data_IF_415494426200
#
_entry.id   IF_415494426200
#
_cell.length_a   1.000
_cell.length_b   1.000
_cell.length_c   1.000
_cell.angle_alpha   90.00
_cell.angle_beta   90.00
_cell.angle_gamma   90.00
#
_symmetry.space_group_name_H-M   'P 1'
#
loop_
_entity.id
_entity.type
_entity.pdbx_description
1 polymer ?
#
# COMPACT_ATOMS: atom_id res chain seq x y z
N UNK A 1 -5.19 15.86 20.86
CA UNK A 1 -5.95 15.58 19.39
C UNK A 1 -4.99 15.52 18.69
N UNK A 2 -3.43 15.30 18.92
CA UNK A 2 -2.48 14.97 17.66
C UNK A 2 -1.89 13.77 18.15
N UNK A 3 -2.42 12.62 19.37
CA UNK A 3 -1.77 11.40 19.56
C UNK A 3 -2.17 10.56 18.33
N UNK A 4 -2.82 10.82 17.96
CA UNK A 4 -3.94 9.79 17.31
C UNK A 4 -3.26 9.77 16.01
N UNK A 5 -3.07 10.76 14.84
CA UNK A 5 -2.42 10.82 13.86
C UNK A 5 -1.29 10.12 14.10
N UNK A 6 -0.25 10.43 14.96
CA UNK A 6 0.99 10.10 15.25
C UNK A 6 0.87 8.44 14.72
N UNK A 7 0.30 7.78 15.72
CA UNK A 7 -0.13 6.24 15.76
C UNK A 7 -0.45 6.29 14.30
N UNK A 8 -1.22 6.51 13.44
CA UNK A 8 -2.02 6.42 12.34
C UNK A 8 -0.65 6.22 11.47
N UNK A 9 0.29 7.62 11.38
CA UNK A 9 1.14 7.46 10.57
C UNK A 9 2.17 6.12 10.80
N UNK A 10 2.67 5.89 12.31
CA UNK A 10 3.57 4.48 12.43
C UNK A 10 3.14 3.34 11.51
N UNK A 11 1.30 2.91 11.98
CA UNK A 11 0.65 2.08 11.61
C UNK A 11 0.78 1.93 9.62
N UNK A 12 0.80 2.72 9.66
CA UNK A 12 0.68 2.89 8.07
C UNK A 12 2.51 2.71 7.38
N UNK A 13 2.82 3.37 8.14
CA UNK A 13 4.45 2.91 7.48
C UNK A 13 4.85 1.69 7.71
N UNK A 14 5.33 1.60 8.84
CA UNK A 14 5.28 -0.33 9.48
C UNK A 14 4.59 -1.33 8.19
N UNK A 15 3.30 -1.16 8.09
CA UNK A 15 2.38 -1.94 7.36
C UNK A 15 3.37 -1.87 5.43
N UNK A 16 3.48 -0.69 5.16
CA UNK A 16 4.25 -0.38 3.71
C UNK A 16 5.74 -0.48 3.93
N UNK A 17 6.40 -0.72 4.80
CA UNK A 17 7.93 -0.51 4.94
C UNK A 17 7.98 -2.44 4.91
N UNK A 18 6.85 -3.15 5.78
CA UNK A 18 7.33 -4.16 6.27
C UNK A 18 6.76 -5.57 4.85
N UNK A 19 5.72 -4.35 3.86
CA UNK A 19 5.28 -5.25 2.96
C UNK A 19 6.19 -5.21 1.53
N UNK A 20 7.16 -4.15 1.53
CA UNK A 20 7.64 -3.96 0.59
C UNK A 20 9.01 -5.06 1.03
N UNK A 21 9.31 -5.35 1.98
CA UNK A 21 10.53 -6.29 2.49
C UNK A 21 10.10 -7.50 2.59
N UNK A 22 8.96 -7.46 2.16
CA UNK A 22 8.50 -9.18 2.52
C UNK A 22 8.39 -9.36 0.45
N UNK A 23 8.14 -8.43 -0.21
CA UNK A 23 8.60 -8.63 -1.42
C UNK A 23 9.63 -8.73 -2.20
N UNK A 24 10.56 -8.08 -1.56
CA UNK A 24 12.05 -8.52 -1.16
C UNK A 24 12.91 -9.85 -1.30
N UNK A 25 12.11 -10.29 -0.09
CA UNK A 25 12.55 -11.81 0.38
C UNK A 25 11.97 -13.04 -0.13
N UNK A 26 10.93 -12.67 -0.39
CA UNK A 26 9.83 -13.54 -0.84
C UNK A 26 9.58 -13.94 -2.36
N UNK A 27 10.56 -14.96 -2.66
CA UNK A 27 10.63 -15.57 -4.11
C UNK A 27 9.55 -15.73 -4.64
N UNK A 28 8.66 -16.27 -3.83
CA UNK A 28 6.89 -16.54 -4.45
C UNK A 28 6.39 -15.41 -4.46
N UNK A 29 6.36 -14.45 -3.77
CA UNK A 29 5.93 -13.17 -4.00
C UNK A 29 5.89 -13.00 -5.33
N UNK A 30 7.05 -12.68 -5.81
CA UNK A 30 7.83 -12.10 -6.59
C UNK A 30 6.97 -12.97 -8.13
N UNK A 31 7.53 -14.10 -8.34
CA UNK A 31 6.45 -15.16 -9.00
C UNK A 31 4.78 -15.21 -9.13
N UNK A 32 4.41 -14.47 -8.50
CA UNK A 32 2.98 -14.23 -8.25
C UNK A 32 2.56 -12.95 -9.00
N UNK A 33 3.61 -12.06 -8.79
CA UNK A 33 3.21 -10.64 -9.43
C UNK A 33 3.92 -11.04 -10.81
N UNK A 34 4.71 -11.70 -11.43
CA UNK A 34 4.59 -12.15 -12.58
C UNK A 34 3.73 -12.65 -13.16
N UNK A 35 2.98 -13.73 -12.70
CA UNK A 35 2.02 -14.30 -12.83
C UNK A 35 0.60 -13.37 -13.18
N UNK A 36 0.82 -12.22 -12.89
CA UNK A 36 -0.34 -11.23 -12.50
C UNK A 36 -0.59 -10.37 -14.42
N UNK A 37 0.13 -11.11 -15.42
CA UNK A 37 0.28 -10.52 -17.03
C UNK A 37 -0.02 -9.10 -16.63
N UNK A 38 1.01 -8.41 -15.76
CA UNK A 38 1.31 -7.26 -16.06
C UNK A 38 2.68 -6.91 -16.99
N UNK A 39 2.71 -5.66 -18.66
CA UNK A 39 3.78 -5.53 -18.70
C UNK A 39 5.14 -5.37 -18.48
N UNK A 40 6.04 -5.56 -18.86
CA UNK A 40 7.75 -5.88 -17.62
C UNK A 40 7.40 -5.64 -16.20
N UNK A 41 6.34 -7.16 -16.02
CA UNK A 41 6.40 -7.48 -14.18
C UNK A 41 7.44 -7.71 -13.28
N UNK A 42 8.84 -7.69 -13.84
CA UNK A 42 10.26 -7.28 -12.73
C UNK A 42 10.52 -6.31 -12.56
N UNK A 43 9.96 -4.62 -13.88
CA UNK A 43 10.59 -3.54 -13.42
C UNK A 43 9.44 -3.21 -12.33
N UNK A 44 8.44 -3.52 -12.86
CA UNK A 44 7.21 -2.89 -11.93
C UNK A 44 7.02 -3.41 -10.43
N UNK A 45 7.14 -4.88 -9.97
CA UNK A 45 7.54 -4.92 -8.80
C UNK A 45 8.97 -4.68 -8.12
N UNK A 46 9.92 -4.35 -8.65
CA UNK A 46 10.93 -3.55 -8.41
C UNK A 46 10.89 -1.72 -7.79
N UNK A 47 9.74 -1.28 -8.68
CA UNK A 47 9.39 -0.10 -8.76
C UNK A 47 8.09 -0.13 -7.83
N UNK A 48 7.31 -1.00 -7.79
CA UNK A 48 6.55 -0.86 -5.88
C UNK A 48 7.04 -1.09 -4.77
N UNK A 49 8.60 -2.11 -4.67
CA UNK A 49 8.70 -2.48 -3.42
C UNK A 49 9.40 -0.84 -2.95
N UNK A 50 10.33 -0.24 -4.08
CA UNK A 50 11.28 0.97 -3.84
C UNK A 50 10.20 1.97 -3.11
N UNK A 51 8.64 2.44 -4.21
CA UNK A 51 7.65 3.39 -3.27
C UNK A 51 7.45 2.93 -1.92
N UNK A 52 7.40 1.71 -1.92
CA UNK A 52 6.66 1.10 -0.54
C UNK A 52 7.52 1.29 0.78
N UNK A 53 8.96 0.97 0.46
CA UNK A 53 10.19 1.12 1.52
C UNK A 53 10.34 2.63 1.48
N UNK A 54 10.64 3.17 0.22
CA UNK A 54 10.72 5.20 0.49
C UNK A 54 9.86 6.15 1.10
N UNK A 55 8.58 5.56 0.38
CA UNK A 55 7.26 6.46 0.76
C UNK A 55 7.16 6.07 2.44
N UNK A 56 6.92 5.09 2.78
CA UNK A 56 6.41 4.36 4.23
C UNK A 56 7.53 4.83 5.42
N UNK A 57 9.29 5.05 4.89
CA UNK A 57 10.30 5.93 5.50
C UNK A 57 9.69 7.35 5.55
N UNK A 58 9.55 7.94 4.55
CA UNK A 58 8.98 9.77 3.95
C UNK A 58 7.62 9.81 5.19
N UNK A 59 6.92 8.77 5.48
CA UNK A 59 5.75 9.06 6.33
C UNK A 59 6.21 8.72 7.81
N UNK A 60 7.08 7.66 8.08
CA UNK A 60 7.94 7.24 9.37
C UNK A 60 7.89 8.89 10.47
N UNK A 61 9.10 9.09 9.07
CA UNK A 61 10.06 10.76 9.54
C UNK A 61 8.74 11.80 9.16
N UNK A 62 7.85 11.58 8.82
CA UNK A 62 6.45 12.90 8.80
C UNK A 62 7.43 14.28 7.82
N UNK A 63 8.21 13.18 6.99
CA UNK A 63 8.61 14.16 6.17
C UNK A 63 7.84 13.78 4.51
N UNK A 64 7.35 15.12 4.29
CA UNK A 64 6.62 15.38 2.79
C UNK A 64 5.39 13.97 2.61
N UNK A 65 4.72 13.55 3.98
CA UNK A 65 3.43 12.64 3.97
C UNK A 65 2.71 12.58 3.14
N UNK A 66 1.75 14.21 2.63
CA UNK A 66 1.06 14.21 1.31
C UNK A 66 1.66 13.13 -0.06
N UNK A 67 3.16 13.77 -0.79
CA UNK A 67 3.53 13.26 -1.62
C UNK A 67 3.68 12.14 -1.34
N UNK A 68 4.23 11.39 0.02
CA UNK A 68 4.51 9.71 0.14
C UNK A 68 3.28 9.29 0.07
N UNK A 69 1.87 9.61 0.35
CA UNK A 69 0.66 9.04 0.17
C UNK A 69 0.20 8.60 -0.61
N UNK A 70 0.28 9.57 -1.96
CA UNK A 70 -0.29 9.94 -3.56
C UNK A 70 0.44 8.40 -3.80
N UNK A 71 1.61 8.11 -3.80
CA UNK A 71 1.88 6.71 -4.69
C UNK A 71 1.80 5.55 -4.26
N UNK A 72 1.33 5.80 -2.77
CA UNK A 72 0.90 4.37 -1.81
C UNK A 72 -0.85 4.33 -1.88
N UNK A 73 -1.26 5.27 -1.89
CA UNK A 73 -3.03 4.93 -2.60
C UNK A 73 -2.87 4.28 -3.77
N UNK A 74 -1.76 5.00 -5.14
CA UNK A 74 -1.65 4.09 -6.45
C UNK A 74 -1.59 2.90 -6.19
N UNK A 75 -0.38 2.37 -5.37
CA UNK A 75 0.22 0.67 -5.19
C UNK A 75 -1.39 0.03 -4.90
N UNK A 76 -2.22 0.59 -3.78
CA UNK A 76 -3.15 0.19 -3.10
C UNK A 76 -3.90 -0.28 -3.86
N UNK A 77 -4.88 0.65 -5.03
CA UNK A 77 -5.37 0.37 -5.66
C UNK A 77 -5.29 -0.09 -6.92
N UNK A 78 -3.86 -0.27 -7.58
CA UNK A 78 -3.49 -1.16 -8.43
C UNK A 78 -3.78 -2.53 -7.88
N UNK A 79 -3.44 -3.20 -6.11
CA UNK A 79 -3.34 -4.26 -5.59
C UNK A 79 -4.69 -4.46 -5.26
N UNK A 80 -5.15 -3.95 -5.67
CA UNK A 80 -7.16 -4.40 -5.16
C UNK A 80 -8.09 -4.82 -6.86
N UNK A 81 -7.43 -3.91 -7.49
CA UNK A 81 -7.62 -4.06 -9.05
C UNK A 81 -7.42 -5.57 -9.35
N UNK A 82 -6.01 -5.91 -9.05
CA UNK A 82 -4.97 -7.11 -9.79
C UNK A 82 -5.53 -8.38 -9.08
N UNK A 83 -5.54 -8.12 -7.54
CA UNK A 83 -5.47 -9.64 -6.72
C UNK A 83 -6.82 -9.55 -6.18
N UNK A 84 -7.93 -8.71 -6.52
CA UNK A 84 -8.89 -8.97 -5.37
C UNK A 84 -10.13 -9.28 -6.43
N UNK A 85 -9.78 -8.21 -7.53
CA UNK A 85 -10.99 -8.54 -8.96
C UNK A 85 -11.18 -10.12 -9.25
N UNK A 86 -10.09 -11.00 -9.04
CA UNK A 86 -9.84 -12.18 -9.35
C UNK A 86 -11.19 -12.98 -8.59
N UNK A 87 -10.60 -12.30 -7.35
CA UNK A 87 -11.27 -13.30 -5.94
C UNK A 87 -13.08 -13.23 -6.11
N UNK A 88 -12.90 -11.90 -6.71
CA UNK A 88 -14.95 -12.02 -6.88
C UNK A 88 -15.84 -13.04 -7.16
N UNK A 89 -14.73 -13.90 -8.42
CA UNK A 89 -15.70 -15.33 -8.95
C UNK A 89 -16.05 -16.17 -7.55
N UNK A 90 -15.10 -15.90 -6.78
CA UNK A 90 -15.32 -17.35 -5.23
C UNK A 90 -16.51 -16.98 -4.19
N UNK A 91 -17.19 -15.43 -4.78
CA UNK A 91 -18.36 -15.23 -3.81
C UNK A 91 -17.75 -13.31 -2.94
N UNK A 92 -18.73 -12.99 -2.85
CA UNK A 92 -18.38 -11.32 -2.58
C UNK A 92 -18.06 -10.84 -0.88
N UNK A 93 -18.47 -12.26 -0.28
CA UNK A 93 -17.82 -12.47 1.27
C UNK A 93 -16.54 -12.71 1.39
N UNK A 94 -15.96 -13.44 0.27
CA UNK A 94 -14.50 -14.36 0.43
C UNK A 94 -13.95 -12.98 -0.07
N UNK A 95 -14.84 -12.63 -1.36
CA UNK A 95 -13.83 -10.64 -1.72
C UNK A 95 -13.30 -9.73 -0.66
N UNK A 96 -14.88 -9.48 0.34
CA UNK A 96 -14.84 -8.45 1.79
C UNK A 96 -13.49 -8.57 2.71
N UNK A 97 -13.63 -10.13 2.82
CA UNK A 97 -12.45 -10.45 4.03
C UNK A 97 -11.33 -10.78 3.32
N UNK A 98 -11.04 -10.95 1.95
CA UNK A 98 -9.59 -10.84 1.65
C UNK A 98 -9.04 -9.60 1.33
N UNK A 99 -9.69 -8.93 1.63
CA UNK A 99 -9.48 -7.43 1.19
C UNK A 99 -9.60 -5.83 1.68
N UNK A 100 -9.68 -6.78 2.87
CA UNK A 100 -10.07 -5.71 4.42
C UNK A 100 -8.67 -5.16 4.93
N UNK A 101 -7.81 -5.70 4.44
CA UNK A 101 -6.36 -5.06 4.92
C UNK A 101 -5.81 -3.46 3.91
N UNK A 102 -6.52 -4.29 2.25
CA UNK A 102 -6.22 -2.80 1.67
C UNK A 102 -7.02 -1.93 1.83
N UNK A 103 -8.28 -2.19 2.26
CA UNK A 103 -9.62 -1.18 2.30
C UNK A 103 -9.07 -0.26 3.49
N UNK A 104 -8.33 -1.12 4.31
CA UNK A 104 -7.94 -0.42 5.81
C UNK A 104 -6.95 0.73 5.33
N UNK A 105 -6.08 0.21 5.07
CA UNK A 105 -4.83 0.92 4.57
C UNK A 105 -5.46 1.86 3.74
N UNK A 106 -6.21 2.59 2.26
CA UNK A 106 -6.70 3.36 1.75
C UNK A 106 -6.89 4.00 2.32
N UNK A 107 -8.02 3.67 3.13
CA UNK A 107 -8.64 5.01 4.05
C UNK A 107 -7.86 5.53 4.82
N UNK A 108 -6.56 4.79 6.17
CA UNK A 108 -5.67 5.70 6.35
C UNK A 108 -4.74 6.60 5.81
N UNK A 109 -4.35 5.84 4.40
CA UNK A 109 -3.40 6.92 3.18
C UNK A 109 -4.17 8.02 2.99
N UNK A 110 -5.96 7.89 3.11
CA UNK A 110 -6.86 9.27 2.92
C UNK A 110 -7.00 10.17 3.37
N UNK A 111 -6.75 9.66 4.92
CA UNK A 111 -7.03 10.47 6.06
C UNK A 111 -5.30 10.95 6.42
N UNK A 112 -4.86 10.39 6.39
CA UNK A 112 -3.14 11.21 6.56
C UNK A 112 -3.16 12.17 5.19
N UNK A 113 -3.25 11.68 4.23
CA UNK A 113 -3.50 12.81 3.05
C UNK A 113 -4.26 14.43 3.21
N UNK A 114 -5.33 13.78 3.87
CA UNK A 114 -5.81 15.49 3.96
C UNK A 114 -5.94 15.93 4.71
N UNK A 115 -5.43 15.27 5.90
CA UNK A 115 -4.60 15.68 7.26
C UNK A 115 -3.35 16.59 7.34
N UNK A 116 -2.72 16.40 6.27
CA UNK A 116 -1.39 17.12 5.64
C UNK A 116 -2.01 18.32 4.87
N UNK A 117 -3.22 18.42 3.80
CA UNK A 117 -3.76 19.61 3.29
C UNK A 117 -4.40 20.97 4.25
N UNK A 118 -4.84 20.48 5.48
CA UNK A 118 -5.60 20.94 6.45
C UNK A 118 -4.43 22.22 7.05
N UNK A 119 -2.67 21.82 7.42
CA UNK A 119 -2.37 22.40 8.25
C UNK A 119 -1.57 23.37 7.12
N UNK A 120 -1.57 23.42 5.71
CA UNK A 120 -0.50 24.85 5.57
C UNK A 120 -1.43 25.86 5.41
#
# INVERSE_FOLDING_TARGET
MYTSFKLIRYVVAYVFITSGFMKLTSPGLASSFIKLGLPYPHLLINVVILLEIVCGIFILFNKGVQNAAIPLIVIMIAAIILTKVPTLQAGLLSFAFNARLDFVMLTLLIILYNHGVRHR
#
